data_IF_435724421561
#
_entry.id   IF_435724421561
#
_cell.length_a   1.000
_cell.length_b   1.000
_cell.length_c   1.000
_cell.angle_alpha   90.00
_cell.angle_beta   90.00
_cell.angle_gamma   90.00
#
_symmetry.space_group_name_H-M   'P 1'
#
loop_
_entity.id
_entity.type
_entity.pdbx_description
1 polymer ?
#
# COMPACT_ATOMS: atom_id res chain seq x y z
N UNK A 1 13.60 -2.68 8.55
CA UNK A 1 14.34 -1.67 8.87
C UNK A 1 14.04 -0.86 9.62
N UNK A 2 12.91 -0.71 10.63
CA UNK A 2 11.97 -0.29 11.34
C UNK A 2 13.00 -1.19 12.40
N UNK A 3 13.60 -2.16 13.30
CA UNK A 3 14.28 -3.06 14.30
C UNK A 3 15.43 -2.38 13.83
N UNK A 4 16.18 -1.84 13.06
CA UNK A 4 17.73 -1.69 12.50
C UNK A 4 17.70 -0.39 13.08
N UNK A 5 16.94 0.51 13.21
CA UNK A 5 16.56 1.95 13.75
C UNK A 5 16.87 2.30 15.58
N UNK A 6 16.96 0.78 15.80
CA UNK A 6 16.84 0.63 17.18
C UNK A 6 15.71 1.81 17.95
N UNK A 7 14.05 1.66 17.76
CA UNK A 7 13.51 2.28 18.37
C UNK A 7 12.84 1.51 19.85
N UNK A 8 12.72 3.15 20.76
CA UNK A 8 12.34 2.85 22.17
C UNK A 8 11.85 1.69 22.44
N UNK A 9 10.43 1.50 21.35
CA UNK A 9 9.63 0.50 21.56
C UNK A 9 9.03 0.45 19.88
N UNK A 10 8.64 -0.82 19.77
CA UNK A 10 7.98 -1.13 18.72
C UNK A 10 7.04 -2.17 18.70
N UNK A 11 6.03 -1.85 18.22
CA UNK A 11 4.40 -2.85 18.36
C UNK A 11 4.20 -2.90 17.02
N UNK A 12 4.09 -3.98 16.78
CA UNK A 12 3.73 -4.51 14.93
C UNK A 12 2.77 -6.17 15.29
N UNK A 13 1.31 -5.73 15.45
CA UNK A 13 0.69 -6.95 15.53
C UNK A 13 0.12 -7.28 14.42
N UNK A 14 0.59 -8.90 14.39
CA UNK A 14 -0.49 -9.63 13.21
C UNK A 14 -2.11 -9.21 13.54
N UNK A 15 -2.70 -9.99 12.61
CA UNK A 15 -4.23 -9.79 12.09
C UNK A 15 -4.33 -10.74 13.55
N UNK A 16 -4.13 -11.56 13.56
CA UNK A 16 -4.63 -12.35 15.09
C UNK A 16 -4.14 -11.65 16.00
N UNK A 17 -3.37 -11.22 16.59
CA UNK A 17 -3.02 -10.31 17.47
C UNK A 17 -4.80 -8.88 18.01
N UNK A 18 -4.61 -8.68 16.28
CA UNK A 18 -5.24 -7.35 16.42
C UNK A 18 -5.93 -7.25 14.96
N UNK A 19 -7.40 -7.25 15.17
CA UNK A 19 -8.34 -7.46 13.38
C UNK A 19 -8.33 -5.72 13.46
N UNK A 20 -7.70 -5.27 12.37
CA UNK A 20 -7.90 -3.89 12.14
C UNK A 20 -9.19 -3.25 11.95
N UNK A 21 -10.19 -4.04 11.15
CA UNK A 21 -11.45 -4.18 10.62
C UNK A 21 -12.26 -3.93 12.18
N UNK A 22 -12.28 -4.61 13.17
CA UNK A 22 -12.79 -4.02 14.57
C UNK A 22 -12.15 -3.03 15.21
N UNK A 23 -13.06 -1.83 15.47
CA UNK A 23 -13.07 -0.70 15.85
C UNK A 23 -12.44 -1.04 17.28
N UNK A 24 -13.12 -1.65 18.05
CA UNK A 24 -12.85 -1.75 19.66
C UNK A 24 -11.19 -2.07 19.78
N UNK A 25 -10.80 -2.86 19.18
CA UNK A 25 -9.94 -4.13 19.43
C UNK A 25 -8.28 -2.75 18.51
N UNK A 26 -8.92 -2.25 17.57
CA UNK A 26 -7.72 -1.32 16.99
C UNK A 26 -7.54 -0.12 17.98
N UNK A 27 -8.84 0.63 18.72
CA UNK A 27 -8.44 1.98 19.20
C UNK A 27 -7.85 1.59 20.35
N UNK A 28 -8.27 0.62 21.31
CA UNK A 28 -7.54 -0.34 22.38
C UNK A 28 -6.05 -0.77 22.48
N UNK A 29 -5.70 -1.42 21.42
CA UNK A 29 -4.34 -1.53 20.92
C UNK A 29 -3.53 -0.48 20.58
N UNK A 30 -3.95 0.52 19.76
CA UNK A 30 -3.23 2.02 19.89
C UNK A 30 -2.78 2.86 21.33
N UNK A 31 -4.19 2.77 21.75
CA UNK A 31 -4.14 3.49 23.13
C UNK A 31 -3.48 2.91 23.89
N UNK A 32 -3.46 1.56 24.10
CA UNK A 32 -2.36 1.14 24.84
C UNK A 32 -0.96 1.01 24.81
N UNK A 33 -0.54 1.10 23.89
CA UNK A 33 0.74 1.08 22.70
C UNK A 33 1.22 2.57 23.20
N UNK A 34 0.32 3.85 22.91
CA UNK A 34 0.47 5.36 22.74
C UNK A 34 1.47 5.61 22.02
N UNK A 35 1.63 4.79 20.59
CA UNK A 35 2.71 5.63 19.91
C UNK A 35 2.90 6.90 19.31
N UNK A 36 3.73 7.40 19.11
CA UNK A 36 4.71 9.43 18.95
C UNK A 36 4.31 9.30 16.94
N UNK A 37 4.89 7.74 16.44
CA UNK A 37 4.63 7.67 15.12
C UNK A 37 4.18 6.18 14.76
N UNK A 38 3.04 6.53 13.96
CA UNK A 38 2.08 5.17 13.15
C UNK A 38 2.75 5.15 11.63
N UNK A 39 3.33 3.97 11.26
CA UNK A 39 3.30 3.99 9.91
C UNK A 39 1.90 2.77 9.85
N UNK A 40 1.11 3.32 8.96
CA UNK A 40 -0.09 2.64 8.63
C UNK A 40 0.05 1.65 7.07
N UNK A 41 0.92 0.76 7.12
CA UNK A 41 1.17 -0.35 5.88
C UNK A 41 0.05 -1.34 5.83
N UNK A 42 -0.43 -1.35 6.85
CA UNK A 42 -2.29 -2.23 6.73
C UNK A 42 -2.86 -2.19 5.48
N UNK A 43 -3.32 -3.18 4.75
CA UNK A 43 -4.74 -2.95 3.83
C UNK A 43 -4.61 -4.39 3.18
N UNK A 44 -6.08 -4.63 2.87
CA UNK A 44 -6.48 -5.99 2.25
C UNK A 44 -5.59 -5.41 0.80
N UNK A 45 -4.89 -6.52 0.35
CA UNK A 45 -4.73 -6.51 -0.95
C UNK A 45 -4.52 -7.55 -1.36
N UNK A 46 -5.64 -7.79 -3.64
CA UNK A 46 -5.42 -9.10 -3.60
C UNK A 46 -4.96 -8.28 -5.28
N UNK A 47 -4.91 -9.75 -5.73
CA UNK A 47 -4.40 -9.74 -6.90
C UNK A 47 -5.41 -9.39 -8.08
N UNK A 48 -5.48 -9.20 -9.52
CA UNK A 48 -6.22 -9.03 -10.40
C UNK A 48 -7.58 -9.51 -9.97
N UNK A 49 -7.41 -10.97 -10.07
CA UNK A 49 -8.45 -11.59 -10.07
C UNK A 49 -9.28 -11.76 -8.48
N UNK A 50 -8.51 -11.24 -7.81
CA UNK A 50 -9.33 -11.37 -6.65
C UNK A 50 -9.74 -9.83 -6.18
N UNK A 51 -9.56 -8.86 -6.73
CA UNK A 51 -10.07 -7.42 -6.52
C UNK A 51 -11.22 -7.38 -7.52
N UNK A 52 -11.10 -8.31 -8.77
CA UNK A 52 -12.42 -8.31 -9.42
C UNK A 52 -13.48 -8.91 -8.73
N UNK A 53 -13.04 -10.17 -8.31
CA UNK A 53 -14.05 -11.29 -7.59
C UNK A 53 -15.11 -10.28 -6.19
N UNK A 54 -13.99 -9.51 -5.12
CA UNK A 54 -14.41 -9.12 -4.63
C UNK A 54 -14.28 -7.67 -4.04
N UNK A 55 -14.77 -6.61 -5.23
CA UNK A 55 -14.48 -5.82 -5.12
C UNK A 55 -15.95 -4.64 -4.02
N UNK A 56 -16.83 -5.20 -3.29
CA UNK A 56 -17.63 -4.47 -2.28
C UNK A 56 -16.35 -4.67 -0.97
N UNK A 57 -15.83 -5.71 -0.77
CA UNK A 57 -15.27 -6.09 0.61
C UNK A 57 -14.04 -5.61 0.58
N UNK A 58 -13.49 -5.17 -0.50
CA UNK A 58 -11.72 -4.73 -0.92
C UNK A 58 -12.45 -3.27 -0.54
N UNK A 59 -13.22 -2.44 -0.54
CA UNK A 59 -14.19 -1.22 -0.29
C UNK A 59 -14.45 -1.05 1.25
N UNK A 60 -14.80 -2.17 1.59
CA UNK A 60 -15.35 -2.06 3.16
C UNK A 60 -14.33 -2.23 4.09
N UNK A 61 -13.66 -3.22 3.76
CA UNK A 61 -12.51 -3.86 4.70
C UNK A 61 -11.06 -2.59 4.91
N UNK A 62 -10.85 -2.32 3.52
CA UNK A 62 -9.51 -1.04 3.70
C UNK A 62 -10.31 0.13 3.98
N UNK A 63 -11.70 0.49 3.65
CA UNK A 63 -11.75 1.85 4.60
C UNK A 63 -12.21 2.02 5.88
N UNK A 64 -12.49 0.83 6.15
CA UNK A 64 -12.69 0.13 8.05
C UNK A 64 -11.36 0.13 8.68
N UNK A 65 -10.37 -0.71 8.17
CA UNK A 65 -8.60 -0.40 8.87
C UNK A 65 -8.47 0.97 8.79
N UNK A 66 -8.22 1.60 7.45
CA UNK A 66 -8.07 3.45 7.32
C UNK A 66 -8.95 4.03 8.31
N UNK A 67 -10.07 4.08 8.46
CA UNK A 67 -10.91 4.77 9.53
C UNK A 67 -10.75 4.59 10.69
N UNK A 68 -10.15 3.13 11.72
CA UNK A 68 -9.84 2.62 12.72
C UNK A 68 -8.35 2.83 12.98
N UNK A 69 -7.29 2.65 12.06
CA UNK A 69 -6.13 3.15 12.56
C UNK A 69 -5.86 4.75 12.19
N UNK A 70 -6.10 4.99 11.68
CA UNK A 70 -6.17 7.08 11.41
C UNK A 70 -6.46 7.46 12.74
N UNK A 71 -7.90 7.48 13.12
CA UNK A 71 -8.72 7.55 14.38
C UNK A 71 -8.51 7.16 15.43
N UNK A 72 -7.86 5.84 15.48
CA UNK A 72 -7.11 5.92 17.01
C UNK A 72 -5.59 6.64 17.02
N UNK A 73 -4.94 6.91 16.04
CA UNK A 73 -3.57 7.12 15.94
C UNK A 73 -3.84 8.64 16.56
N UNK A 74 -5.13 9.24 16.14
CA UNK A 74 -5.39 10.80 16.42
C UNK A 74 -5.67 10.98 17.97
N UNK A 75 -6.69 9.79 18.70
CA UNK A 75 -7.16 9.68 19.83
C UNK A 75 -5.94 9.36 20.86
N UNK A 76 -5.23 8.62 20.24
CA UNK A 76 -3.99 8.04 21.15
C UNK A 76 -2.98 9.18 20.96
N UNK A 77 -3.15 10.77 20.98
CA UNK A 77 -1.78 11.75 20.25
C UNK A 77 -0.70 11.38 19.36
N UNK A 78 -0.69 10.65 18.69
CA UNK A 78 0.47 10.27 17.82
C UNK A 78 1.06 11.35 16.95
N UNK A 79 2.20 11.93 16.99
CA UNK A 79 2.93 12.70 16.37
C UNK A 79 3.15 12.97 15.17
N UNK A 80 2.54 11.99 14.49
CA UNK A 80 2.77 11.73 12.86
C UNK A 80 2.50 10.46 12.62
N UNK A 81 1.49 10.38 11.44
CA UNK A 81 1.20 8.87 10.54
C UNK A 81 2.04 9.14 9.11
N UNK A 82 2.64 7.85 8.53
CA UNK A 82 3.20 7.74 7.60
C UNK A 82 2.15 6.48 6.71
N UNK A 83 1.91 7.00 5.67
CA UNK A 83 0.26 5.90 5.52
C UNK A 83 0.79 5.03 3.69
N UNK A 84 0.71 3.90 3.57
CA UNK A 84 1.06 3.60 2.74
C UNK A 84 -0.09 3.58 1.45
N UNK A 85 0.07 4.65 0.61
CA UNK A 85 -1.14 4.83 -0.62
C UNK A 85 -0.36 3.98 -1.98
N UNK A 86 -1.33 4.17 -2.84
CA UNK A 86 -1.02 3.61 -3.78
C UNK A 86 -1.19 3.84 -5.41
N UNK A 87 -0.28 3.41 -6.84
CA UNK A 87 -0.48 3.92 -7.92
C UNK A 87 -1.58 3.95 -8.37
N UNK A 88 -2.44 2.78 -7.94
CA UNK A 88 -4.33 2.62 -8.43
C UNK A 88 -5.06 3.82 -8.02
N UNK A 89 -4.55 4.88 -7.40
CA UNK A 89 -5.43 5.97 -6.89
C UNK A 89 -5.62 7.26 -7.99
N UNK A 90 -4.53 6.69 -8.98
CA UNK A 90 -4.90 7.39 -10.20
C UNK A 90 -5.82 7.35 -11.33
N UNK A 91 -6.39 8.18 -12.41
CA UNK A 91 -7.17 7.71 -13.04
C UNK A 91 -6.52 7.17 -14.50
N UNK A 92 -6.55 6.70 -15.09
CA UNK A 92 -6.55 6.37 -16.80
C UNK A 92 -6.33 7.95 -17.59
N UNK A 93 -7.47 8.92 -17.24
CA UNK A 93 -6.84 10.31 -17.43
C UNK A 93 -5.87 10.90 -16.65
N UNK A 94 -5.40 10.40 -16.04
CA UNK A 94 -4.31 11.43 -15.21
C UNK A 94 -3.03 11.16 -16.34
N UNK A 95 -2.58 12.52 -16.55
CA UNK A 95 -1.38 12.89 -17.51
C UNK A 95 -0.07 12.14 -17.13
N UNK A 96 0.58 11.47 -17.91
CA UNK A 96 2.44 10.60 -17.80
C UNK A 96 3.32 11.96 -17.81
N UNK A 97 4.73 11.62 -17.03
CA UNK A 97 4.31 11.48 -15.38
C UNK A 97 3.67 12.28 -14.98
N UNK A 98 2.86 11.14 -13.84
CA UNK A 98 1.85 11.10 -13.01
C UNK A 98 2.28 12.48 -11.64
N UNK A 99 1.48 12.74 -11.10
CA UNK A 99 1.74 13.97 -9.96
C UNK A 99 0.65 13.70 -8.98
N UNK A 100 1.54 14.27 -7.87
CA UNK A 100 0.64 14.04 -6.49
C UNK A 100 -0.51 14.98 -6.73
N UNK A 101 -0.69 16.17 -6.96
CA UNK A 101 -1.92 16.65 -7.24
C UNK A 101 -2.66 16.03 -8.41
N UNK A 102 -2.56 15.03 -9.16
CA UNK A 102 -3.11 14.14 -10.00
C UNK A 102 -4.21 13.37 -9.90
N UNK A 103 -4.00 13.30 -8.37
CA UNK A 103 -4.96 12.17 -7.49
C UNK A 103 -6.21 12.15 -8.11
N UNK A 104 -6.68 13.73 -7.84
CA UNK A 104 -7.85 13.51 -7.69
C UNK A 104 -8.63 13.90 -9.29
N UNK A 105 -7.82 13.59 -10.44
CA UNK A 105 -8.02 13.76 -12.02
C UNK A 105 -8.89 12.50 -11.74
N UNK A 106 -10.29 12.39 -12.31
CA UNK A 106 -11.59 11.37 -12.59
C UNK A 106 -11.33 10.25 -11.41
N UNK A 107 -12.12 9.35 -12.09
CA UNK A 107 -12.25 7.82 -11.34
C UNK A 107 -11.12 7.06 -11.60
N UNK A 108 -10.45 5.70 -10.06
CA UNK A 108 -9.74 5.42 -10.60
C UNK A 108 -9.63 4.47 -11.47
N UNK A 109 -8.97 3.27 -11.66
CA UNK A 109 -9.12 2.21 -12.54
C UNK A 109 -10.31 1.39 -12.54
N UNK A 110 -11.06 1.02 -13.39
CA UNK A 110 -12.27 0.13 -12.90
C UNK A 110 -11.94 -1.32 -12.46
N UNK A 111 -10.97 -2.23 -12.91
CA UNK A 111 -10.46 -2.88 -11.84
C UNK A 111 -9.98 -3.34 -10.13
N UNK A 112 -9.69 -1.75 -10.32
CA UNK A 112 -8.96 -1.29 -8.85
C UNK A 112 -9.53 -0.61 -7.96
N UNK A 113 -11.22 0.20 -9.14
CA UNK A 113 -11.46 1.21 -8.16
C UNK A 113 -11.67 1.17 -6.94
N UNK A 114 -12.43 -0.25 -6.23
CA UNK A 114 -13.24 0.05 -4.85
C UNK A 114 -11.95 0.05 -3.85
N UNK A 115 -10.61 -0.57 -4.00
CA UNK A 115 -9.38 -0.23 -3.35
C UNK A 115 -8.93 0.95 -3.31
N UNK A 116 -8.73 1.58 -4.58
CA UNK A 116 -8.34 2.82 -4.44
C UNK A 116 -9.01 3.42 -4.08
N UNK A 117 -10.24 4.01 -4.56
CA UNK A 117 -11.48 4.66 -3.73
C UNK A 117 -11.20 5.00 -2.22
N UNK A 118 -10.64 3.59 -1.24
CA UNK A 118 -10.92 3.40 -0.17
C UNK A 118 -9.52 3.83 0.20
N UNK A 119 -8.35 4.06 -0.79
CA UNK A 119 -6.66 4.31 -0.71
C UNK A 119 -7.23 6.18 -0.55
N UNK A 120 -8.01 6.69 -1.60
CA UNK A 120 -8.38 8.23 -1.56
C UNK A 120 -8.83 8.37 -0.68
N UNK A 121 -10.37 8.00 0.57
CA UNK A 121 -10.49 8.32 1.48
C UNK A 121 -9.50 8.43 2.61
N UNK A 122 -8.50 7.24 2.54
CA UNK A 122 -7.96 7.57 3.87
C UNK A 122 -6.56 9.42 3.26
N UNK A 123 -6.41 9.40 2.14
CA UNK A 123 -5.99 11.08 1.89
C UNK A 123 -6.51 12.07 2.62
N UNK A 124 -8.01 12.00 2.01
CA UNK A 124 -8.73 12.89 1.84
C UNK A 124 -9.09 12.61 3.88
N UNK A 125 -9.12 11.95 4.41
CA UNK A 125 -9.15 12.10 6.19
C UNK A 125 -8.03 12.50 6.69
N UNK A 126 -6.86 12.45 6.02
CA UNK A 126 -5.16 12.53 6.70
C UNK A 126 -5.18 13.96 6.22
N UNK A 127 -5.54 14.95 5.26
CA UNK A 127 -5.93 16.18 5.37
C UNK A 127 -6.78 17.08 5.93
N UNK A 128 -7.72 16.36 6.17
CA UNK A 128 -8.79 16.81 7.36
C UNK A 128 -8.34 16.69 8.28
N UNK A 129 -7.77 15.67 8.82
CA UNK A 129 -7.48 15.78 10.20
C UNK A 129 -6.07 16.72 10.63
N UNK A 130 -5.34 16.50 9.53
CA UNK A 130 -4.12 17.80 9.32
C UNK A 130 -4.62 19.16 9.77
N UNK A 131 -5.81 19.70 8.88
CA UNK A 131 -6.26 21.14 8.91
C UNK A 131 -7.10 20.82 9.95
N UNK A 132 -8.02 20.38 10.89
CA UNK A 132 -8.66 20.13 11.85
C UNK A 132 -7.95 19.82 13.28
N UNK A 133 -6.88 18.81 13.34
CA UNK A 133 -6.55 19.03 14.62
C UNK A 133 -5.05 18.68 14.30
N UNK A 134 -4.32 19.81 13.28
CA UNK A 134 -2.72 19.47 13.41
C UNK A 134 -1.62 18.39 12.96
N UNK A 135 -2.72 17.27 13.03
CA UNK A 135 -2.26 16.26 13.19
C UNK A 135 -1.06 15.49 11.48
N UNK A 136 -0.14 15.77 11.55
CA UNK A 136 1.11 15.81 10.28
C UNK A 136 1.01 14.32 9.81
N UNK A 137 1.07 14.50 8.65
CA UNK A 137 1.37 12.99 7.77
C UNK A 137 1.90 12.92 6.60
N UNK A 138 2.78 11.91 6.10
CA UNK A 138 2.95 11.45 4.93
C UNK A 138 2.59 10.66 4.22
N UNK A 139 1.53 11.06 3.06
CA UNK A 139 1.28 9.40 2.13
C UNK A 139 1.69 9.00 0.83
N UNK A 140 2.14 7.71 0.93
CA UNK A 140 3.63 7.31 0.42
C UNK A 140 2.53 6.61 -1.03
N UNK A 141 2.40 7.02 -2.25
CA UNK A 141 2.34 6.44 -3.25
C UNK A 141 2.75 5.48 -3.90
N UNK A 142 2.57 4.32 -3.57
CA UNK A 142 3.51 2.96 -3.95
C UNK A 142 3.04 2.60 -5.39
N UNK A 143 4.37 2.28 -6.31
CA UNK A 143 3.84 1.84 -7.66
C UNK A 143 4.43 0.22 -6.94
N UNK A 144 4.27 -0.43 -7.91
CA UNK A 144 4.51 -1.96 -7.47
C UNK A 144 5.91 -2.14 -7.04
N UNK A 145 5.08 -2.74 -5.51
CA UNK A 145 6.37 -2.86 -4.73
C UNK A 145 6.73 -4.33 -4.97
N UNK A 146 7.99 -5.55 -4.63
CA UNK A 146 8.70 -6.52 -4.65
C UNK A 146 9.46 -6.66 -3.69
N UNK A 147 9.96 -7.94 -3.35
CA UNK A 147 10.63 -8.25 -2.72
C UNK A 147 10.62 -9.36 -1.88
N UNK A 148 12.11 -9.73 -0.94
CA UNK A 148 11.58 -11.03 -0.39
C UNK A 148 10.46 -10.96 0.40
N UNK A 149 9.71 -11.70 1.02
CA UNK A 149 8.65 -12.40 1.76
C UNK A 149 7.38 -12.08 0.78
N UNK A 150 7.49 -11.18 -0.49
CA UNK A 150 6.13 -11.29 -1.25
C UNK A 150 5.66 -12.70 -0.78
N UNK A 151 4.31 -12.56 -1.73
CA UNK A 151 3.37 -13.40 -2.07
C UNK A 151 3.73 -14.02 -3.78
N UNK A 152 4.56 -15.02 -3.10
CA UNK A 152 4.61 -16.55 -4.27
C UNK A 152 3.65 -17.24 -5.01
N UNK A 153 2.22 -17.10 -5.07
CA UNK A 153 1.21 -17.50 -5.84
C UNK A 153 1.01 -16.82 -7.37
N UNK A 154 0.16 -18.05 -7.81
CA UNK A 154 -0.70 -17.54 -9.22
C UNK A 154 -1.49 -16.48 -9.14
N UNK A 155 -2.48 -16.73 -7.61
CA UNK A 155 -3.26 -16.03 -7.85
C UNK A 155 -3.90 -15.28 -7.28
N UNK A 156 -2.94 -15.05 -6.27
CA UNK A 156 -3.07 -13.39 -5.26
C UNK A 156 -1.79 -12.89 -5.42
N UNK A 157 -0.95 -13.28 -6.12
CA UNK A 157 0.80 -12.98 -6.29
C UNK A 157 0.77 -11.29 -7.41
N UNK A 158 1.65 -10.85 -6.93
CA UNK A 158 1.82 -9.86 -7.61
C UNK A 158 2.94 -10.05 -8.89
N UNK A 159 2.99 -9.54 -10.23
CA UNK A 159 3.29 -10.03 -11.28
C UNK A 159 4.84 -10.27 -11.78
N UNK A 160 5.63 -9.82 -10.52
CA UNK A 160 7.23 -10.25 -10.02
C UNK A 160 7.05 -11.48 -9.29
N UNK A 161 6.66 -12.08 -8.35
CA UNK A 161 6.32 -12.56 -7.45
C UNK A 161 5.97 -14.16 -7.95
N UNK A 162 4.71 -13.40 -8.90
CA UNK A 162 3.75 -15.11 -9.37
C UNK A 162 4.45 -15.33 -10.46
N UNK A 163 5.05 -14.39 -11.85
CA UNK A 163 6.10 -14.97 -12.59
C UNK A 163 7.73 -15.72 -11.99
N UNK A 164 8.05 -15.14 -10.87
CA UNK A 164 9.37 -16.01 -10.36
C UNK A 164 8.52 -17.53 -9.97
N UNK A 165 7.27 -17.54 -9.29
CA UNK A 165 7.51 -18.63 -9.07
C UNK A 165 6.94 -19.44 -9.92
N UNK A 166 6.40 -19.22 -11.00
CA UNK A 166 6.09 -20.00 -12.32
C UNK A 166 6.97 -20.61 -13.19
N UNK A 167 8.17 -19.27 -13.27
CA UNK A 167 9.60 -19.91 -14.13
C UNK A 167 10.21 -21.26 -13.01
N UNK A 168 10.27 -21.09 -11.89
CA UNK A 168 10.85 -21.84 -11.12
C UNK A 168 10.19 -23.22 -10.68
N UNK A 169 8.92 -23.34 -11.24
CA UNK A 169 7.94 -24.42 -11.01
C UNK A 169 7.89 -25.35 -12.20
N UNK A 170 8.21 -24.22 -13.64
CA UNK A 170 8.42 -25.09 -14.82
C UNK A 170 9.47 -25.56 -14.73
N UNK A 171 10.54 -25.07 -14.64
CA UNK A 171 12.11 -25.26 -14.80
C UNK A 171 12.25 -26.68 -13.75
N UNK A 172 11.81 -26.49 -12.88
CA UNK A 172 11.62 -27.91 -11.70
C UNK A 172 11.51 -28.89 -12.40
N UNK A 173 9.87 -28.68 -12.89
CA UNK A 173 9.54 -29.71 -13.77
C UNK A 173 9.70 -30.49 -15.35
N UNK A 174 10.89 -29.77 -15.53
CA UNK A 174 11.82 -29.80 -16.50
C UNK A 174 10.92 -29.57 -18.02
N UNK A 175 10.06 -28.77 -18.00
CA UNK A 175 9.29 -28.25 -19.28
C UNK A 175 10.30 -26.52 -19.64
N UNK A 176 10.14 -26.29 -20.71
CA UNK A 176 11.12 -25.68 -21.27
C UNK A 176 10.03 -24.05 -21.96
N UNK A 177 8.60 -23.74 -21.32
CA UNK A 177 7.63 -23.39 -21.82
C UNK A 177 7.15 -22.69 -20.85
N UNK A 178 6.69 -21.76 -20.78
CA UNK A 178 5.51 -21.09 -19.49
C UNK A 178 4.63 -20.20 -20.54
N UNK A 179 3.26 -20.45 -20.12
CA UNK A 179 2.06 -19.30 -21.01
C UNK A 179 2.11 -18.38 -20.34
N UNK A 180 2.50 -17.00 -20.47
CA UNK A 180 2.43 -16.03 -19.69
C UNK A 180 0.80 -15.20 -20.49
N UNK A 181 -0.14 -14.44 -19.76
CA UNK A 181 -1.33 -13.43 -19.98
C UNK A 181 -0.76 -12.26 -20.69
N UNK A 182 -1.28 -11.90 -21.78
CA UNK A 182 -0.81 -10.99 -22.76
C UNK A 182 0.20 -10.96 -23.62
N UNK A 183 0.87 -9.72 -23.89
CA UNK A 183 1.83 -9.39 -25.16
C UNK A 183 3.13 -9.24 -24.41
N UNK A 184 2.82 -8.71 -22.61
CA UNK A 184 4.19 -8.35 -22.26
C UNK A 184 4.31 -6.94 -22.26
N UNK A 185 3.46 -6.29 -23.27
CA UNK A 185 3.60 -4.48 -23.97
C UNK A 185 3.24 -3.87 -22.58
N UNK A 186 2.40 -4.13 -21.76
CA UNK A 186 2.37 -3.24 -20.31
C UNK A 186 3.69 -3.04 -19.71
N UNK A 187 3.89 -1.81 -19.06
CA UNK A 187 4.61 -1.26 -18.41
C UNK A 187 4.43 -0.73 -17.13
N UNK A 188 4.92 -1.56 -16.25
CA UNK A 188 5.23 -1.37 -15.01
C UNK A 188 6.64 -0.06 -14.51
N UNK A 189 6.61 0.56 -13.19
CA UNK A 189 7.53 0.88 -12.12
C UNK A 189 7.69 0.06 -11.38
N UNK A 190 8.55 -0.62 -11.36
CA UNK A 190 9.08 -2.00 -10.05
C UNK A 190 9.63 -1.18 -9.19
N UNK A 191 9.26 -0.67 -7.99
CA UNK A 191 10.35 -0.36 -6.77
C UNK A 191 10.21 -1.74 -5.38
N UNK A 192 11.79 -1.70 -5.37
CA UNK A 192 12.26 -2.62 -4.19
C UNK A 192 11.98 -2.06 -3.23
N UNK A 193 11.14 -3.54 -2.27
CA UNK A 193 10.67 -3.13 -1.24
C UNK A 193 11.81 -2.38 -0.54
N UNK A 194 12.84 -2.81 0.21
CA UNK A 194 13.91 -2.28 1.28
C UNK A 194 14.15 -0.37 0.57
N UNK A 195 14.04 -0.33 -0.46
CA UNK A 195 14.50 1.08 -1.13
C UNK A 195 12.56 1.40 -0.77
N UNK A 196 11.49 1.29 -0.84
CA UNK A 196 10.07 1.63 -0.50
C UNK A 196 10.12 2.08 1.52
N UNK A 197 10.83 1.42 2.15
CA UNK A 197 11.27 1.01 3.59
C UNK A 197 11.66 2.09 3.89
N UNK A 198 12.79 2.35 3.17
CA UNK A 198 14.16 3.71 3.43
C UNK A 198 13.37 5.07 3.19
N UNK A 199 12.44 5.34 1.87
CA UNK A 199 11.27 6.38 1.74
C UNK A 199 10.50 6.57 2.97
N UNK A 200 10.14 4.93 3.25
CA UNK A 200 8.89 6.04 4.18
C UNK A 200 9.82 6.24 6.09
N UNK A 201 10.95 5.59 5.83
CA UNK A 201 11.54 6.36 7.40
C UNK A 201 12.10 7.92 6.91
N UNK A 202 12.74 8.44 6.03
CA UNK A 202 13.18 9.55 4.93
C UNK A 202 11.84 10.62 5.88
N UNK A 203 10.59 10.06 5.26
CA UNK A 203 9.18 10.58 5.54
C UNK A 203 8.47 10.70 6.72
N UNK A 204 8.58 9.53 7.50
CA UNK A 204 8.58 9.72 8.73
C UNK A 204 9.14 10.83 9.33
N UNK A 205 10.40 11.22 8.86
CA UNK A 205 11.57 12.62 9.45
C UNK A 205 11.10 13.93 9.20
N UNK A 206 10.59 14.04 7.43
CA UNK A 206 10.64 14.92 7.01
C UNK A 206 9.60 15.35 6.28
N UNK A 207 8.75 14.40 5.74
CA UNK A 207 7.67 14.63 4.65
C UNK A 207 6.83 15.32 5.18
N UNK A 208 5.61 15.78 4.78
CA UNK A 208 4.35 16.46 5.08
C UNK A 208 3.59 15.94 3.52
N UNK A 209 2.66 15.52 3.48
CA UNK A 209 1.78 15.28 2.15
C UNK A 209 1.72 14.01 1.48
N UNK A 210 1.31 14.30 0.45
CA UNK A 210 1.14 12.80 -0.77
C UNK A 210 2.96 13.01 -1.41
N UNK A 211 3.35 12.54 -1.86
CA UNK A 211 4.38 11.51 -2.50
C UNK A 211 4.34 10.20 -3.43
N UNK A 212 4.98 10.81 -4.56
CA UNK A 212 5.38 9.31 -5.26
C UNK A 212 6.19 8.82 -5.11
N UNK A 213 6.10 7.51 -4.66
CA UNK A 213 7.25 6.77 -4.33
C UNK A 213 7.13 5.18 -5.35
N UNK A 214 8.71 6.04 -6.13
CA UNK A 214 8.77 4.93 -7.60
C UNK A 214 10.07 5.11 -7.88
N UNK A 215 10.74 4.09 -8.96
CA UNK A 215 11.67 4.50 -9.40
C UNK A 215 11.68 5.91 -10.60
N UNK A 216 10.70 5.52 -11.19
CA UNK A 216 10.35 7.07 -11.96
C UNK A 216 10.98 5.79 -13.33
N UNK A 217 11.13 4.51 -13.57
CA UNK A 217 11.62 4.39 -14.48
C UNK A 217 10.31 3.13 -14.87
N UNK A 218 9.90 2.84 -16.10
CA UNK A 218 8.40 2.04 -16.55
C UNK A 218 9.52 0.96 -17.76
N UNK A 219 9.14 -0.51 -17.02
CA UNK A 219 9.44 -1.22 -17.56
C UNK A 219 8.91 -2.10 -18.28
N UNK A 220 8.77 -2.82 -19.60
CA UNK A 220 7.50 -3.71 -20.04
C UNK A 220 7.86 -4.79 -19.57
N UNK A 221 6.72 -5.77 -19.19
CA UNK A 221 6.49 -6.92 -18.63
C UNK A 221 7.21 -8.02 -19.29
N UNK A 222 7.54 -8.04 -20.51
CA UNK A 222 8.00 -9.21 -21.09
C UNK A 222 9.92 -8.72 -21.05
N UNK A 223 10.28 -7.57 -20.40
CA UNK A 223 11.95 -7.79 -20.56
C UNK A 223 12.14 -8.26 -19.23
#
# INVERSE_FOLDING_TARGET
TLRALSPAALFAPTRADCDLIDQHATWRAIADFRPTLVFHLAGRVAGLGGNLAFTGQAYFENAQINLNVVEGARRAGAAKIVAAGTTAVYSDKAPMPMREDDIEIGPPHGSEAPYAHAKRGMLAMLEAYRTQYGLPFAYMVCTNLYGPNDRFDEVHGHVVPSLISRFHRTQQAGEKQIVCWGDGTPTRDFLYAADAAAAFVTAAESGQGAYNTATGQAQPIRD
#
